data_IF_741568281663
#
_entry.id   IF_741568281663
#
_cell.length_a   1.000
_cell.length_b   1.000
_cell.length_c   1.000
_cell.angle_alpha   90.00
_cell.angle_beta   90.00
_cell.angle_gamma   90.00
#
_symmetry.space_group_name_H-M   'P 1'
#
loop_
_entity.id
_entity.type
_entity.pdbx_description
1 polymer ?
#
# COMPACT_ATOMS: atom_id res chain seq x y z
N UNK A 1 9.67 4.12 -3.35
CA UNK A 1 7.68 4.57 -3.95
C UNK A 1 7.31 4.49 -2.78
N UNK A 2 5.83 5.36 -3.32
CA UNK A 2 5.17 5.75 -2.33
C UNK A 2 4.10 4.25 -1.83
N UNK A 3 3.77 3.71 -0.97
CA UNK A 3 2.93 2.45 -0.56
C UNK A 3 1.92 2.64 0.54
N UNK A 4 0.60 2.37 0.75
CA UNK A 4 -0.15 1.85 1.56
C UNK A 4 -0.17 0.65 2.15
N UNK A 5 0.69 -0.08 3.38
CA UNK A 5 1.03 -1.19 3.80
C UNK A 5 0.42 -1.37 5.22
N UNK A 6 -0.96 -2.41 5.29
CA UNK A 6 -1.13 -2.69 6.62
C UNK A 6 -1.71 -1.65 7.18
N UNK A 7 -2.76 -0.56 6.35
CA UNK A 7 -2.99 0.97 6.92
C UNK A 7 -2.58 1.98 7.17
N UNK A 8 -0.79 1.75 6.90
CA UNK A 8 0.65 2.74 7.17
C UNK A 8 1.23 3.23 5.70
N UNK A 9 1.24 4.41 5.60
CA UNK A 9 1.51 5.20 4.64
C UNK A 9 3.35 5.40 4.75
N UNK A 10 3.90 4.64 3.38
CA UNK A 10 5.49 5.28 3.93
C UNK A 10 6.28 5.28 2.30
N UNK A 11 7.44 5.16 2.22
CA UNK A 11 7.70 5.30 0.63
C UNK A 11 8.70 3.93 0.69
N UNK A 12 8.78 3.06 1.30
CA UNK A 12 9.25 1.85 1.03
C UNK A 12 8.87 0.89 0.40
N UNK A 13 8.15 1.43 -0.78
CA UNK A 13 7.15 0.67 -1.66
C UNK A 13 8.64 0.56 -2.62
N UNK A 14 8.16 -0.82 -3.69
CA UNK A 14 8.88 -1.64 -4.86
C UNK A 14 7.88 -1.66 -5.90
N UNK A 15 8.56 -1.23 -7.13
CA UNK A 15 7.75 -0.92 -8.17
C UNK A 15 6.58 -2.20 -8.79
N UNK A 16 7.54 -3.56 -8.43
CA UNK A 16 7.04 -4.53 -8.60
C UNK A 16 5.51 -4.63 -7.88
N UNK A 17 5.36 -4.01 -7.07
CA UNK A 17 4.41 -4.59 -5.56
C UNK A 17 2.73 -3.50 -5.57
N UNK A 18 2.49 -3.56 -7.60
CA UNK A 18 1.66 -2.24 -8.01
C UNK A 18 0.38 -2.09 -7.09
N UNK A 19 -0.46 -3.69 -6.35
CA UNK A 19 -1.30 -3.14 -4.85
C UNK A 19 -1.21 -2.45 -4.08
N UNK A 20 0.25 -2.60 -3.43
CA UNK A 20 0.26 -1.47 -2.62
C UNK A 20 1.01 -0.07 -2.91
N UNK A 21 1.60 0.46 -4.01
CA UNK A 21 2.39 1.28 -4.64
C UNK A 21 1.59 2.02 -5.46
N UNK A 22 0.21 1.57 -6.38
CA UNK A 22 -0.74 2.44 -7.03
C UNK A 22 -1.64 3.40 -6.74
N UNK A 23 -1.67 4.80 -6.92
CA UNK A 23 -2.37 6.01 -6.62
C UNK A 23 -2.76 6.21 -7.53
N UNK A 24 -4.84 6.53 -7.77
CA UNK A 24 -4.78 7.68 -8.83
C UNK A 24 -5.02 8.91 -8.14
N UNK A 25 -4.39 9.56 -9.00
CA UNK A 25 -4.33 11.03 -9.05
C UNK A 25 -5.66 11.39 -9.64
N UNK A 26 -6.66 12.09 -8.20
CA UNK A 26 -8.39 12.59 -8.85
C UNK A 26 -7.78 14.27 -9.39
N UNK A 27 -7.41 14.32 -10.49
CA UNK A 27 -7.44 16.16 -10.46
C UNK A 27 -9.16 17.03 -10.26
N UNK A 28 -8.92 18.17 -9.71
CA UNK A 28 -9.83 18.86 -10.07
C UNK A 28 -10.00 20.12 -10.74
N UNK A 29 -11.14 20.73 -11.17
CA UNK A 29 -10.75 21.56 -12.28
C UNK A 29 -9.93 23.24 -11.80
N UNK A 30 -9.84 23.17 -10.52
CA UNK A 30 -9.06 24.41 -9.73
C UNK A 30 -7.54 24.26 -9.70
N UNK A 31 -7.18 23.27 -10.28
CA UNK A 31 -5.88 22.26 -10.59
C UNK A 31 -5.32 21.91 -8.86
N UNK A 32 -6.05 21.68 -7.82
CA UNK A 32 -5.87 20.53 -6.79
C UNK A 32 -6.55 18.77 -7.25
N UNK A 33 -5.97 18.27 -6.18
CA UNK A 33 -5.94 16.76 -6.64
C UNK A 33 -5.68 16.07 -5.62
N UNK A 34 -6.67 15.12 -5.67
CA UNK A 34 -6.53 13.88 -4.37
C UNK A 34 -5.48 12.84 -4.90
N UNK A 35 -5.18 12.39 -4.03
CA UNK A 35 -4.37 10.90 -3.70
C UNK A 35 -4.99 10.01 -3.45
N UNK A 36 -5.36 8.99 -4.06
CA UNK A 36 -6.67 7.40 -3.56
C UNK A 36 -5.57 6.36 -3.56
N UNK A 37 -5.50 5.58 -2.87
CA UNK A 37 -4.85 4.38 -2.83
C UNK A 37 -6.03 3.53 -3.66
N UNK A 38 -5.19 2.72 -4.81
CA UNK A 38 -5.83 2.10 -5.65
C UNK A 38 -6.58 0.78 -5.26
N UNK A 39 -5.82 -0.25 -4.71
CA UNK A 39 -6.38 -1.34 -3.84
C UNK A 39 -7.47 -0.89 -2.82
N UNK A 40 -6.99 -0.24 -1.82
CA UNK A 40 -7.95 0.18 -0.63
C UNK A 40 -9.25 1.41 -0.58
N UNK A 41 -9.08 2.22 -1.74
CA UNK A 41 -9.90 3.46 -2.38
C UNK A 41 -10.03 3.98 -1.07
N UNK A 42 -8.75 4.23 -0.35
CA UNK A 42 -8.21 5.32 0.92
C UNK A 42 -8.01 6.43 0.23
N UNK A 43 -8.68 7.53 0.78
CA UNK A 43 -7.22 9.30 0.31
C UNK A 43 -6.08 9.71 1.19
N UNK A 44 -5.35 9.90 0.90
CA UNK A 44 -3.98 10.44 1.75
C UNK A 44 -4.78 11.55 2.23
N UNK A 45 -4.78 12.07 3.62
CA UNK A 45 -5.55 13.34 4.60
C UNK A 45 -4.29 13.66 5.38
N UNK A 46 -3.95 14.64 5.57
CA UNK A 46 -3.50 15.22 6.98
C UNK A 46 -4.63 15.27 7.91
N UNK A 47 -4.24 15.19 9.30
CA UNK A 47 -4.95 15.17 10.67
C UNK A 47 -4.71 16.34 11.13
N UNK A 48 -5.56 16.42 12.37
CA UNK A 48 -5.39 17.85 13.08
C UNK A 48 -3.76 18.09 13.43
N UNK A 49 -3.45 16.81 13.50
CA UNK A 49 -1.59 17.15 13.98
C UNK A 49 -0.55 16.87 13.36
N UNK A 50 -0.95 17.22 12.06
CA UNK A 50 -0.12 17.69 10.61
C UNK A 50 0.78 16.38 9.97
N UNK A 51 -0.26 15.27 10.56
CA UNK A 51 0.20 13.46 10.13
C UNK A 51 -0.47 13.45 9.17
N UNK A 52 -0.43 12.67 8.32
CA UNK A 52 -0.93 11.95 7.31
C UNK A 52 -1.70 10.72 8.04
N UNK A 53 -2.35 10.52 7.64
CA UNK A 53 -3.84 9.30 7.54
C UNK A 53 -4.78 9.09 6.47
N UNK A 54 -5.40 7.51 6.53
CA UNK A 54 -5.73 7.22 4.96
C UNK A 54 -7.25 7.23 5.55
N UNK A 55 -8.33 7.85 5.06
CA UNK A 55 -9.65 7.99 5.27
C UNK A 55 -10.57 7.15 3.91
N UNK A 56 -11.62 6.90 4.24
CA UNK A 56 -12.55 6.18 3.19
C UNK A 56 -12.67 7.75 2.37
N UNK A 57 -13.48 8.51 3.02
CA UNK A 57 -13.96 10.13 2.85
C UNK A 57 -12.98 11.15 2.45
N UNK A 58 -12.63 11.51 1.26
CA UNK A 58 -12.02 12.54 0.49
C UNK A 58 -12.24 13.67 0.59
N UNK A 59 -13.09 13.86 0.97
CA UNK A 59 -14.50 15.19 0.17
C UNK A 59 -13.63 16.73 1.21
N UNK A 60 -12.63 16.29 2.31
CA UNK A 60 -11.80 17.42 2.93
C UNK A 60 -10.70 17.87 2.36
N UNK A 61 -10.88 19.41 2.59
CA UNK A 61 -9.25 20.02 1.82
C UNK A 61 -8.05 19.33 2.76
N UNK A 62 -8.45 18.58 3.79
CA UNK A 62 -6.97 17.73 4.34
C UNK A 62 -6.90 17.17 3.17
N UNK A 63 -7.48 16.67 2.51
CA UNK A 63 -7.30 15.44 1.72
C UNK A 63 -6.43 15.52 0.12
N UNK A 64 -6.73 16.73 0.31
CA UNK A 64 -6.60 17.62 -1.49
C UNK A 64 -5.36 18.64 -1.27
N UNK A 65 -5.03 18.31 -2.10
CA UNK A 65 -2.89 19.00 -2.48
C UNK A 65 -2.95 19.71 -3.88
N UNK A 66 -2.13 21.14 -3.84
CA UNK A 66 -1.33 21.00 -5.01
C UNK A 66 -0.12 20.96 -5.13
N UNK A 67 0.25 20.92 -6.50
CA UNK A 67 1.76 20.39 -7.04
C UNK A 67 2.36 21.65 -7.40
N UNK A 68 3.59 21.80 -7.02
CA UNK A 68 4.49 23.11 -7.13
C UNK A 68 5.26 22.00 -7.63
N UNK A 69 5.79 22.80 -9.42
CA UNK A 69 6.91 21.94 -9.83
C UNK A 69 8.11 22.91 -9.42
N UNK A 70 8.94 22.41 -9.06
CA UNK A 70 10.50 23.36 -8.50
C UNK A 70 10.85 23.50 -9.99
N UNK A 71 12.10 24.53 -10.64
CA UNK A 71 13.09 24.55 -11.16
C UNK A 71 13.44 23.45 -11.44
N UNK A 72 14.49 22.56 -10.17
CA UNK A 72 14.67 21.34 -10.52
C UNK A 72 13.90 20.53 -11.16
N UNK A 73 12.92 20.11 -11.49
CA UNK A 73 11.66 18.96 -12.26
C UNK A 73 11.47 18.66 -10.99
N UNK A 74 11.85 18.57 -10.09
CA UNK A 74 10.68 17.86 -8.34
C UNK A 74 9.22 18.61 -8.67
N UNK A 75 8.83 17.94 -7.92
CA UNK A 75 6.81 18.58 -7.56
C UNK A 75 7.15 18.12 -6.44
N UNK A 76 6.50 19.27 -5.54
CA UNK A 76 6.22 19.78 -4.06
C UNK A 76 4.93 18.98 -4.30
N UNK A 77 4.33 18.85 -3.33
CA UNK A 77 2.83 18.13 -2.78
C UNK A 77 2.29 18.96 -1.65
N UNK A 78 1.76 20.36 -1.55
CA UNK A 78 1.18 21.14 -1.18
C UNK A 78 0.14 20.91 -0.36
N UNK A 79 -0.22 20.86 1.00
CA UNK A 79 -1.83 20.75 1.28
C UNK A 79 -2.87 21.88 0.80
N UNK A 80 -3.72 21.69 0.73
CA UNK A 80 -4.85 22.89 0.43
C UNK A 80 -5.22 23.11 1.69
N UNK A 81 -5.64 22.57 2.75
CA UNK A 81 -6.08 22.83 3.87
C UNK A 81 -5.29 23.64 4.80
N UNK A 82 -3.53 23.18 4.83
CA UNK A 82 -2.61 24.17 5.28
C UNK A 82 -1.02 24.63 4.49
N UNK A 83 -1.06 26.01 3.87
CA UNK A 83 -0.02 25.83 3.07
C UNK A 83 1.42 25.55 3.86
N UNK A 84 1.90 25.49 4.59
CA UNK A 84 2.69 25.51 5.08
C UNK A 84 2.97 23.64 5.35
N UNK A 85 1.98 23.00 5.20
CA UNK A 85 2.06 21.70 5.23
C UNK A 85 2.61 20.78 4.05
N UNK A 86 3.50 20.20 3.50
CA UNK A 86 4.07 19.83 2.36
C UNK A 86 3.76 18.30 2.91
N UNK A 87 3.78 17.05 1.76
CA UNK A 87 3.06 15.98 2.11
C UNK A 87 5.23 15.22 1.64
N UNK A 88 5.82 14.68 2.57
CA UNK A 88 6.93 14.24 2.61
C UNK A 88 7.07 13.17 3.60
N UNK A 89 8.80 12.23 3.10
CA UNK A 89 8.88 11.33 3.67
C UNK A 89 10.61 11.29 3.59
N UNK A 90 11.07 11.14 4.98
CA UNK A 90 12.41 10.72 5.15
C UNK A 90 13.46 9.77 4.11
N UNK A 91 14.48 10.02 4.28
CA UNK A 91 15.38 8.84 3.43
C UNK A 91 15.24 7.38 4.19
N UNK A 92 14.39 7.25 5.43
CA UNK A 92 14.08 6.24 5.73
C UNK A 92 12.82 5.50 5.49
N UNK A 93 12.05 6.15 4.56
CA UNK A 93 10.84 6.20 4.29
C UNK A 93 9.75 6.25 4.94
N UNK A 94 10.32 6.85 6.26
CA UNK A 94 8.89 7.42 7.52
C UNK A 94 8.62 8.78 7.00
N UNK A 95 7.24 9.11 7.20
CA UNK A 95 6.60 10.25 7.15
C UNK A 95 7.56 11.46 8.09
N UNK A 96 7.28 12.54 7.14
CA UNK A 96 8.92 13.59 7.70
C UNK A 96 7.93 14.69 7.98
N UNK A 97 8.20 14.87 9.53
CA UNK A 97 7.80 16.30 10.18
C UNK A 97 7.37 17.28 9.42
N UNK A 98 6.32 18.19 8.56
CA UNK A 98 6.43 19.09 7.89
C UNK A 98 6.77 20.75 8.06
N UNK A 99 6.98 20.67 9.60
CA UNK A 99 7.69 21.87 10.40
C UNK A 99 9.21 22.00 9.94
N UNK A 100 9.78 20.59 10.03
CA UNK A 100 11.65 20.24 9.21
C UNK A 100 11.64 20.95 7.45
N UNK A 101 10.89 21.34 6.87
CA UNK A 101 10.61 21.54 5.51
C UNK A 101 11.75 22.42 5.42
N UNK A 102 12.06 23.29 5.73
CA UNK A 102 13.07 24.11 5.64
C UNK A 102 14.94 23.73 5.71
N UNK A 103 14.53 22.74 6.81
CA UNK A 103 16.52 22.23 7.24
C UNK A 103 16.41 21.09 6.26
N UNK A 104 14.96 20.30 5.59
CA UNK A 104 15.25 18.49 4.67
C UNK A 104 14.53 18.76 3.53
N UNK A 105 14.95 19.70 2.59
CA UNK A 105 13.63 20.19 1.80
C UNK A 105 13.68 19.21 0.61
N UNK A 106 14.65 18.46 0.24
CA UNK A 106 14.44 16.91 -0.17
C UNK A 106 13.84 15.94 0.52
N UNK A 107 13.52 16.08 1.16
CA UNK A 107 12.29 14.83 1.60
C UNK A 107 11.08 15.15 1.59
N UNK A 108 10.97 16.43 1.00
CA UNK A 108 9.31 17.18 -0.05
C UNK A 108 9.34 16.77 -1.39
N UNK A 109 10.66 16.36 -1.82
CA UNK A 109 10.42 16.84 -3.46
C UNK A 109 9.95 14.99 -3.95
N UNK A 110 9.28 15.11 -5.11
CA UNK A 110 8.64 14.11 -5.55
C UNK A 110 8.90 13.68 -7.17
N UNK A 111 8.85 12.73 -7.43
CA UNK A 111 8.70 12.35 -8.87
C UNK A 111 7.73 11.24 -8.85
N UNK A 112 7.35 11.62 -10.41
CA UNK A 112 5.83 10.92 -10.67
C UNK A 112 6.29 9.82 -11.57
N UNK A 113 6.28 8.47 -10.93
CA UNK A 113 6.09 7.82 -12.06
C UNK A 113 4.67 7.33 -12.49
N UNK A 114 4.96 6.96 -13.94
CA UNK A 114 3.66 6.74 -14.69
C UNK A 114 3.41 5.40 -15.12
N UNK A 115 2.36 4.33 -15.22
CA UNK A 115 2.36 3.27 -15.65
C UNK A 115 1.07 2.94 -16.39
N UNK A 116 0.94 2.40 -17.34
CA UNK A 116 -0.14 1.97 -17.99
C UNK A 116 -0.80 0.44 -17.13
N UNK A 117 -2.16 0.70 -16.59
CA UNK A 117 -2.58 -0.32 -16.52
C UNK A 117 -3.97 -0.76 -16.99
N UNK A 118 -3.92 -2.27 -17.92
CA UNK A 118 -4.33 -2.76 -18.68
C UNK A 118 -5.37 -2.96 -17.60
N UNK A 119 -7.21 -3.09 -18.39
CA UNK A 119 -8.43 -3.21 -18.02
C UNK A 119 -8.67 -4.43 -17.24
N UNK A 120 -7.75 -5.67 -17.43
CA UNK A 120 -7.70 -6.59 -17.11
C UNK A 120 -6.66 -6.79 -15.41
N UNK A 121 -5.93 -6.00 -14.86
CA UNK A 121 -5.21 -5.64 -14.24
C UNK A 121 -6.02 -4.64 -12.78
N UNK A 122 -7.19 -3.84 -13.58
CA UNK A 122 -7.65 -2.60 -12.52
C UNK A 122 -8.34 -2.74 -11.47
N UNK A 123 -8.59 -4.22 -10.97
CA UNK A 123 -9.46 -4.85 -9.83
C UNK A 123 -8.45 -5.78 -9.46
N UNK A 124 -7.15 -6.29 -9.84
CA UNK A 124 -6.62 -7.68 -9.43
C UNK A 124 -6.47 -7.54 -7.73
N UNK A 125 -6.08 -6.09 -7.33
CA UNK A 125 -5.44 -5.88 -5.99
C UNK A 125 -6.57 -6.37 -5.06
N UNK A 126 -7.66 -6.91 -5.56
CA UNK A 126 -9.11 -7.41 -4.72
C UNK A 126 -8.64 -8.16 -3.23
N UNK A 127 -9.15 -7.43 -2.27
CA UNK A 127 -9.01 -8.13 -0.70
C UNK A 127 -9.65 -9.42 -1.01
N UNK A 128 -8.59 -10.33 -0.85
CA UNK A 128 -8.57 -11.97 -0.34
C UNK A 128 -9.97 -11.27 0.65
N UNK A 129 -11.42 -11.53 0.68
CA UNK A 129 -11.86 -11.78 2.21
C UNK A 129 -11.08 -12.01 2.67
N UNK A 130 -10.57 -12.27 3.95
CA UNK A 130 -10.69 -12.79 5.19
C UNK A 130 -11.07 -14.22 4.90
N UNK A 131 -10.39 -15.31 4.79
CA UNK A 131 -11.39 -16.64 4.42
C UNK A 131 -12.00 -16.69 5.76
N UNK A 132 -13.29 -16.67 6.12
CA UNK A 132 -14.15 -17.09 7.44
C UNK A 132 -13.42 -18.11 7.55
N UNK A 133 -13.45 -17.53 8.76
CA UNK A 133 -12.13 -19.05 9.68
C UNK A 133 -13.12 -19.91 9.88
N UNK A 134 -12.98 -21.41 9.03
CA UNK A 134 -13.93 -22.26 8.93
C UNK A 134 -14.17 -22.44 10.66
N UNK A 135 -14.75 -22.89 11.29
CA UNK A 135 -14.89 -23.05 12.62
C UNK A 135 -14.95 -24.72 12.40
N UNK A 136 -13.25 -25.06 12.83
CA UNK A 136 -13.13 -26.43 12.60
C UNK A 136 -13.77 -26.54 14.01
N UNK A 137 -15.22 -27.28 13.64
CA UNK A 137 -15.66 -28.22 14.88
C UNK A 137 -14.84 -29.52 14.74
N UNK A 138 -13.85 -29.63 16.01
CA UNK A 138 -13.18 -30.56 16.56
C UNK A 138 -13.76 -31.73 16.75
N UNK A 139 -14.08 -32.54 15.80
CA UNK A 139 -14.48 -33.92 15.37
C UNK A 139 -12.91 -35.14 15.78
N UNK A 140 -12.87 -35.53 16.84
CA UNK A 140 -12.14 -36.39 16.72
C UNK A 140 -11.97 -37.28 15.16
N UNK A 141 -13.42 -37.64 14.95
CA UNK A 141 -13.01 -38.74 13.69
C UNK A 141 -12.77 -38.29 12.47
N UNK A 142 -12.74 -36.31 11.98
CA UNK A 142 -11.85 -35.86 11.20
C UNK A 142 -10.73 -35.85 11.10
N UNK A 143 -10.12 -35.41 12.43
CA UNK A 143 -8.70 -35.63 12.90
C UNK A 143 -7.62 -37.16 12.37
N UNK A 144 -8.58 -38.00 12.75
CA UNK A 144 -8.24 -39.06 12.32
C UNK A 144 -8.04 -39.34 10.85
N UNK A 145 -8.85 -39.41 10.16
CA UNK A 145 -8.81 -39.28 8.67
C UNK A 145 -8.39 -38.42 7.93
N UNK A 146 -8.07 -37.66 8.63
CA UNK A 146 -6.67 -36.54 7.96
C UNK A 146 -5.45 -37.23 8.41
N UNK A 147 -5.24 -37.70 9.44
CA UNK A 147 -3.79 -38.11 9.96
C UNK A 147 -3.92 -39.07 9.05
N UNK A 148 -4.40 -40.36 8.88
CA UNK A 148 -4.80 -41.40 8.03
C UNK A 148 -4.41 -41.14 6.61
N UNK A 149 -4.97 -40.20 6.01
CA UNK A 149 -4.60 -39.72 4.53
C UNK A 149 -3.23 -39.27 3.98
N UNK A 150 -2.68 -38.55 5.52
CA UNK A 150 -1.31 -37.86 5.22
C UNK A 150 -0.32 -39.14 5.65
N UNK A 151 -0.64 -40.51 6.51
CA UNK A 151 0.36 -41.04 6.34
C UNK A 151 0.24 -42.06 5.46
N UNK A 152 -0.97 -42.35 4.80
CA UNK A 152 -0.82 -43.13 3.32
C UNK A 152 -0.05 -42.68 2.31
N UNK A 153 0.03 -40.85 2.17
CA UNK A 153 0.73 -40.27 1.26
C UNK A 153 2.09 -40.06 1.86
N UNK A 154 2.76 -40.16 2.58
CA UNK A 154 3.66 -40.45 3.39
C UNK A 154 4.89 -41.61 3.53
N UNK A 155 3.77 -42.61 3.77
CA UNK A 155 4.45 -44.49 3.14
C UNK A 155 4.34 -44.66 1.99
N UNK A 156 3.85 -44.25 0.67
CA UNK A 156 4.17 -43.98 -0.70
C UNK A 156 5.93 -43.54 -1.03
N UNK A 157 6.37 -42.59 -0.16
CA UNK A 157 7.72 -42.31 -0.43
C UNK A 157 8.87 -43.29 0.38
N UNK A 158 8.85 -44.40 0.68
CA UNK A 158 9.99 -45.24 1.37
C UNK A 158 9.79 -46.33 -0.06
N UNK A 159 9.74 -46.33 -1.06
CA UNK A 159 10.67 -47.25 -2.05
C UNK A 159 11.95 -47.02 -2.34
N UNK A 160 13.11 -47.90 -1.33
CA UNK A 160 14.23 -47.46 -1.45
C UNK A 160 14.64 -48.34 -2.54
N UNK A 161 15.46 -47.00 -3.03
CA UNK A 161 16.54 -47.48 -4.07
C UNK A 161 17.41 -47.26 -3.49
N UNK A 162 17.95 -49.29 -3.43
CA UNK A 162 19.49 -49.25 -2.86
C UNK A 162 19.24 -51.13 -3.42
N UNK A 163 20.15 -51.93 -4.80
CA UNK A 163 20.30 -52.71 -5.13
C UNK A 163 21.83 -53.28 -4.80
N UNK A 164 21.88 -54.14 -3.90
CA UNK A 164 22.79 -54.70 -3.78
C UNK A 164 23.10 -55.76 -4.92
N UNK A 165 24.42 -55.32 -5.26
CA UNK A 165 25.09 -56.71 -6.03
C UNK A 165 25.83 -58.14 -5.50
#
# INVERSE_FOLDING_TARGET
MLQSFLGTINTRGYPDRHCLTDWNVIGEWDGSFKLQHAQSRKFICFNKRARITLRFNGHDEKCTFHEEIRDNGYSRIRSNWKSTLYLGFNGRGRFQNPLSYYMKPRCFDWIKLVRYVPESEMHTCDSKKPKKKVQIHHSKTIHTALRNDFLRKVSATNDSIYIPH
#
